data_IF_078866009403
#
_entry.id   IF_078866009403
#
_cell.length_a   1.000
_cell.length_b   1.000
_cell.length_c   1.000
_cell.angle_alpha   90.00
_cell.angle_beta   90.00
_cell.angle_gamma   90.00
#
_symmetry.space_group_name_H-M   'P 1'
#
loop_
_entity.id
_entity.type
_entity.pdbx_description
1 polymer ?
#
# COMPACT_ATOMS: atom_id res chain seq x y z
N UNK A 1 -49.25 11.40 4.79
CA UNK A 1 -48.15 9.83 3.77
C UNK A 1 -47.53 10.87 2.90
N UNK A 2 -46.50 11.41 3.19
CA UNK A 2 -45.38 11.88 2.12
C UNK A 2 -45.39 10.49 1.08
N UNK A 3 -45.75 10.45 -0.20
CA UNK A 3 -45.38 9.61 -0.79
C UNK A 3 -43.84 10.01 -1.74
N UNK A 4 -42.69 9.07 -1.56
CA UNK A 4 -42.04 8.97 -1.95
C UNK A 4 -41.32 7.83 -2.73
N UNK A 5 -40.66 7.86 -3.88
CA UNK A 5 -40.52 6.79 -4.78
C UNK A 5 -38.98 6.32 -4.29
N UNK A 6 -39.02 4.85 -4.64
CA UNK A 6 -37.95 4.10 -4.72
C UNK A 6 -36.43 4.69 -4.25
N UNK A 7 -36.30 6.00 -4.72
CA UNK A 7 -34.44 6.59 -4.24
C UNK A 7 -35.05 7.91 -3.20
N UNK A 8 -35.99 7.71 -2.57
CA UNK A 8 -36.29 8.60 -1.80
C UNK A 8 -36.43 9.94 -2.01
N UNK A 9 -36.86 10.11 -2.64
CA UNK A 9 -37.17 11.56 -3.67
C UNK A 9 -38.74 11.67 -3.41
N UNK A 10 -39.52 12.85 -2.54
CA UNK A 10 -40.62 13.29 -2.53
C UNK A 10 -41.21 14.08 -3.80
N UNK A 11 -42.49 13.92 -4.37
CA UNK A 11 -43.19 15.04 -5.24
C UNK A 11 -42.99 16.25 -5.39
N UNK A 12 -42.53 17.01 -3.58
CA UNK A 12 -42.60 18.32 -3.19
C UNK A 12 -40.79 18.52 -3.24
N UNK A 13 -40.39 17.75 -3.56
CA UNK A 13 -38.57 18.09 -3.54
C UNK A 13 -38.14 18.21 -5.16
N UNK A 14 -38.91 17.07 -6.50
CA UNK A 14 -39.27 17.37 -7.59
C UNK A 14 -39.76 18.83 -8.01
N UNK A 15 -40.60 18.69 -7.49
CA UNK A 15 -41.50 20.99 -7.37
C UNK A 15 -40.30 22.03 -7.23
N UNK A 16 -39.69 21.69 -5.79
CA UNK A 16 -38.54 22.50 -5.54
C UNK A 16 -37.51 22.59 -6.72
N UNK A 17 -36.89 21.27 -7.34
CA UNK A 17 -35.59 21.22 -8.32
C UNK A 17 -36.51 21.80 -9.33
N UNK A 18 -37.85 21.87 -10.20
CA UNK A 18 -38.43 22.23 -10.97
C UNK A 18 -38.76 23.71 -10.37
N UNK A 19 -38.73 24.62 -9.64
CA UNK A 19 -39.36 25.81 -9.69
C UNK A 19 -37.61 26.25 -9.33
N UNK A 20 -36.74 25.49 -8.63
CA UNK A 20 -35.35 26.31 -9.23
C UNK A 20 -34.14 26.36 -10.37
N UNK A 21 -34.53 25.61 -10.99
CA UNK A 21 -34.41 25.64 -12.71
C UNK A 21 -35.24 26.81 -13.18
N UNK A 22 -36.21 27.21 -12.59
CA UNK A 22 -36.77 28.24 -13.80
C UNK A 22 -35.94 29.76 -13.25
N UNK A 23 -35.38 29.93 -11.82
CA UNK A 23 -35.09 31.17 -11.00
C UNK A 23 -33.19 30.89 -11.32
N UNK A 24 -32.47 29.81 -11.55
CA UNK A 24 -31.39 30.18 -11.96
C UNK A 24 -30.46 28.97 -12.32
N UNK A 25 -29.81 28.67 -12.79
CA UNK A 25 -29.23 27.63 -13.16
C UNK A 25 -28.20 26.96 -11.88
N UNK A 26 -27.77 27.39 -11.09
CA UNK A 26 -26.96 27.35 -10.04
C UNK A 26 -26.30 26.23 -9.50
N UNK A 27 -27.95 26.15 -8.92
CA UNK A 27 -27.75 24.72 -7.81
C UNK A 27 -27.97 23.37 -8.81
N UNK A 28 -28.45 23.36 -9.36
CA UNK A 28 -28.53 21.24 -10.80
C UNK A 28 -27.05 21.57 -11.31
N UNK A 29 -26.51 23.03 -11.63
CA UNK A 29 -25.03 22.61 -11.78
C UNK A 29 -23.58 22.66 -10.77
N UNK A 30 -24.11 22.79 -9.57
CA UNK A 30 -23.81 22.83 -7.74
C UNK A 30 -23.68 21.57 -7.56
N UNK A 31 -24.92 21.15 -7.72
CA UNK A 31 -24.95 19.47 -7.61
C UNK A 31 -24.51 18.61 -8.78
N UNK A 32 -24.54 18.92 -10.07
CA UNK A 32 -23.67 17.85 -11.01
C UNK A 32 -21.98 17.70 -10.96
N UNK A 33 -21.61 19.56 -10.31
CA UNK A 33 -20.08 19.78 -10.01
C UNK A 33 -19.95 18.82 -8.75
N UNK A 34 -20.66 18.78 -7.59
CA UNK A 34 -20.51 17.83 -6.93
C UNK A 34 -20.87 16.65 -7.02
N UNK A 35 -21.90 15.78 -8.24
CA UNK A 35 -21.33 14.43 -8.42
C UNK A 35 -20.34 13.74 -9.00
N UNK A 36 -20.30 14.86 -9.88
CA UNK A 36 -18.82 15.04 -10.84
C UNK A 36 -17.41 15.37 -10.11
N UNK A 37 -17.50 16.13 -9.11
CA UNK A 37 -16.36 15.86 -8.34
C UNK A 37 -16.30 14.94 -7.33
N UNK A 38 -17.44 13.92 -6.65
CA UNK A 38 -17.28 12.82 -5.99
C UNK A 38 -16.49 11.49 -6.73
N UNK A 39 -17.33 11.58 -8.05
CA UNK A 39 -16.92 10.49 -8.71
C UNK A 39 -15.63 10.63 -9.24
N UNK A 40 -15.23 11.63 -9.72
CA UNK A 40 -13.76 12.06 -10.54
C UNK A 40 -12.63 12.49 -8.99
N UNK A 41 -13.19 12.42 -7.81
CA UNK A 41 -12.28 12.45 -6.67
C UNK A 41 -11.62 10.91 -5.91
N UNK A 42 -12.59 10.08 -5.92
CA UNK A 42 -12.46 8.51 -5.47
C UNK A 42 -11.32 8.26 -6.54
N UNK A 43 -11.85 8.33 -8.26
CA UNK A 43 -10.88 7.90 -9.52
C UNK A 43 -9.94 7.89 -9.39
N UNK A 44 -9.44 9.41 -8.21
CA UNK A 44 -8.07 9.56 -8.30
C UNK A 44 -6.92 9.29 -7.14
N UNK A 45 -7.50 9.00 -6.49
CA UNK A 45 -7.03 8.70 -4.89
C UNK A 45 -5.89 7.14 -5.29
N UNK A 46 -4.71 7.34 -4.99
CA UNK A 46 -3.88 5.99 -4.93
C UNK A 46 -3.36 6.18 -3.39
N UNK A 47 -2.41 4.77 -3.75
CA UNK A 47 -1.96 4.13 -2.17
C UNK A 47 -0.82 3.49 -2.51
N UNK A 48 0.49 4.04 -1.98
CA UNK A 48 1.96 3.77 -1.60
C UNK A 48 2.23 2.80 -0.13
N UNK A 49 1.97 1.74 -0.48
CA UNK A 49 2.64 0.91 0.60
C UNK A 49 3.65 0.44 0.70
N UNK A 50 4.69 0.82 1.77
CA UNK A 50 6.11 0.43 2.11
C UNK A 50 5.83 -0.76 2.80
N UNK A 51 6.15 -1.77 2.57
CA UNK A 51 6.00 -3.24 3.31
C UNK A 51 7.75 -3.44 3.90
N UNK A 52 7.59 -3.44 5.47
CA UNK A 52 8.93 -4.36 5.94
C UNK A 52 8.80 -4.80 6.28
N UNK A 53 9.43 -5.68 5.57
CA UNK A 53 9.25 -7.60 5.69
C UNK A 53 10.44 -7.88 6.82
N UNK A 54 9.78 -8.63 7.75
CA UNK A 54 10.64 -8.99 8.66
C UNK A 54 10.44 -8.46 10.24
N UNK A 55 9.58 -7.54 10.02
CA UNK A 55 8.98 -7.03 11.26
C UNK A 55 9.72 -5.49 11.39
N UNK A 56 8.36 -4.61 11.55
CA UNK A 56 10.01 -3.40 12.23
C UNK A 56 9.90 -3.24 13.76
N UNK A 57 10.69 -2.89 14.30
CA UNK A 57 10.69 -2.40 16.19
C UNK A 57 10.03 -1.18 16.34
N UNK A 58 8.99 -1.59 17.00
CA UNK A 58 8.11 0.13 17.11
C UNK A 58 9.35 0.75 18.10
N UNK A 59 10.36 0.11 19.01
CA UNK A 59 10.93 1.11 19.95
C UNK A 59 12.06 1.59 19.37
N UNK A 60 12.65 1.10 18.51
CA UNK A 60 13.89 1.89 17.06
C UNK A 60 13.13 2.76 16.58
N UNK A 61 11.73 2.76 15.81
CA UNK A 61 10.98 3.68 14.93
C UNK A 61 10.06 4.62 15.69
N UNK A 62 8.63 4.31 16.05
CA UNK A 62 7.83 5.46 16.65
C UNK A 62 7.14 5.40 18.06
N UNK A 63 7.94 4.68 18.85
CA UNK A 63 7.42 4.20 20.29
C UNK A 63 8.85 3.82 21.48
N UNK A 64 9.86 4.68 21.19
CA UNK A 64 10.71 4.70 21.68
C UNK A 64 10.92 4.30 23.34
N UNK A 65 9.79 4.70 23.86
CA UNK A 65 9.66 4.36 25.28
C UNK A 65 10.66 5.17 26.31
N UNK A 66 11.15 5.98 26.40
CA UNK A 66 11.64 6.84 27.20
C UNK A 66 12.36 6.62 28.60
N UNK A 67 11.23 6.40 29.27
CA UNK A 67 10.93 5.77 30.61
C UNK A 67 11.33 4.51 31.21
N UNK A 68 10.97 3.59 30.12
CA UNK A 68 11.31 2.19 30.16
C UNK A 68 12.95 1.93 30.95
N UNK A 69 13.26 0.66 31.73
CA UNK A 69 14.46 -0.03 31.53
C UNK A 69 15.32 -0.01 30.08
N UNK A 70 16.25 -0.03 30.71
CA UNK A 70 17.39 0.14 29.33
C UNK A 70 17.43 -1.39 28.77
N UNK A 71 16.85 -2.69 29.69
CA UNK A 71 16.70 -4.00 28.61
C UNK A 71 15.65 -3.71 27.95
N UNK A 72 14.57 -2.77 27.72
CA UNK A 72 13.45 -2.24 26.83
C UNK A 72 13.48 -1.24 26.20
N UNK A 73 14.13 -0.40 26.29
CA UNK A 73 14.18 0.74 25.56
C UNK A 73 15.33 0.69 24.80
N UNK A 74 16.05 0.05 25.03
CA UNK A 74 17.68 -0.29 24.51
C UNK A 74 18.55 1.03 24.15
N UNK A 75 19.45 0.89 23.12
CA UNK A 75 20.61 2.11 23.18
C UNK A 75 20.22 2.96 22.64
N UNK A 76 19.28 3.51 21.95
CA UNK A 76 18.88 4.31 21.06
C UNK A 76 17.94 5.91 21.76
N UNK A 77 18.22 7.06 21.64
CA UNK A 77 17.84 8.19 22.68
C UNK A 77 16.72 8.51 22.04
N UNK A 78 15.62 8.92 22.23
CA UNK A 78 14.62 9.27 22.11
C UNK A 78 14.17 11.06 21.89
N UNK A 79 14.15 11.47 20.34
CA UNK A 79 14.62 12.54 19.77
C UNK A 79 12.66 13.38 19.82
N UNK A 80 12.59 15.05 20.01
CA UNK A 80 11.52 15.33 20.16
C UNK A 80 11.04 15.52 18.51
N UNK A 81 9.39 15.19 17.96
CA UNK A 81 9.33 15.40 17.07
C UNK A 81 8.83 16.88 16.68
N UNK A 82 8.31 17.29 15.88
CA UNK A 82 7.62 18.73 15.02
C UNK A 82 6.71 18.38 16.13
N UNK A 83 5.33 17.87 15.99
CA UNK A 83 4.21 17.34 17.01
C UNK A 83 4.80 17.32 18.25
N UNK A 84 3.87 18.01 19.21
CA UNK A 84 4.89 18.39 20.64
C UNK A 84 3.64 17.40 21.58
N UNK A 85 5.09 16.36 22.15
CA UNK A 85 5.11 15.54 22.94
C UNK A 85 4.93 14.29 22.49
N UNK A 86 5.45 14.36 20.96
CA UNK A 86 5.85 13.01 20.28
C UNK A 86 7.26 12.73 20.00
N UNK A 87 7.96 11.92 20.63
CA UNK A 87 9.09 11.29 20.56
C UNK A 87 9.01 10.02 19.15
N UNK A 88 10.08 10.35 18.75
CA UNK A 88 10.93 9.19 17.75
C UNK A 88 12.02 8.89 18.34
N UNK A 89 12.34 7.51 18.15
CA UNK A 89 14.10 7.13 18.05
C UNK A 89 14.83 7.76 17.15
N UNK A 90 16.12 8.59 17.67
CA UNK A 90 17.12 9.18 16.91
C UNK A 90 17.75 8.59 15.39
N UNK A 91 17.12 7.55 15.22
CA UNK A 91 17.26 7.12 13.66
C UNK A 91 15.97 7.68 12.97
N UNK A 92 14.87 8.32 13.44
CA UNK A 92 14.03 8.82 12.58
C UNK A 92 13.73 10.62 12.64
N UNK A 93 15.05 10.75 12.16
CA UNK A 93 15.55 12.48 12.49
C UNK A 93 14.97 13.13 11.58
N UNK A 94 14.54 12.29 10.16
CA UNK A 94 13.57 13.42 8.61
C UNK A 94 12.59 13.49 9.19
N UNK A 95 11.89 12.16 9.53
CA UNK A 95 10.46 11.81 9.54
C UNK A 95 10.09 12.50 11.02
N UNK A 96 11.06 13.05 12.07
CA UNK A 96 11.03 13.79 13.57
C UNK A 96 10.24 14.66 12.77
N UNK A 97 11.24 15.70 11.87
CA UNK A 97 11.57 16.70 11.51
C UNK A 97 9.94 17.33 10.59
N UNK A 98 9.17 16.21 10.17
CA UNK A 98 8.47 16.60 9.04
C UNK A 98 6.73 15.87 9.88
N UNK A 99 7.11 15.38 11.20
CA UNK A 99 5.70 14.80 11.57
C UNK A 99 4.33 15.20 12.04
N UNK A 100 4.77 16.85 11.60
CA UNK A 100 3.07 17.25 11.43
C UNK A 100 2.22 17.03 10.06
N UNK A 101 3.12 16.37 9.23
CA UNK A 101 2.47 15.89 8.00
C UNK A 101 2.06 14.13 8.45
N UNK A 102 2.26 13.72 9.10
CA UNK A 102 2.17 12.03 9.90
C UNK A 102 0.89 11.82 10.70
N UNK A 103 0.20 10.72 10.28
CA UNK A 103 -0.66 10.07 11.73
C UNK A 103 0.45 8.63 11.81
N UNK A 104 0.62 8.27 13.16
CA UNK A 104 1.22 7.41 13.79
C UNK A 104 -0.19 6.22 14.56
N UNK A 105 -0.21 5.41 14.17
CA UNK A 105 -1.05 4.40 14.96
C UNK A 105 0.03 3.56 16.00
N UNK A 106 -0.27 3.44 17.23
CA UNK A 106 0.87 2.65 18.10
C UNK A 106 -0.17 1.55 18.63
N UNK A 107 -1.49 1.35 18.11
CA UNK A 107 -2.46 0.18 18.93
C UNK A 107 -2.54 -0.63 17.83
N UNK A 108 -2.13 -0.70 16.93
CA UNK A 108 -2.51 -2.15 16.00
C UNK A 108 -1.91 -3.10 16.66
N UNK A 109 -2.69 -4.39 16.73
CA UNK A 109 -2.16 -5.65 17.25
C UNK A 109 -3.42 -6.90 16.45
N UNK A 110 -2.30 -8.22 16.29
CA UNK A 110 -3.03 -9.19 16.01
C UNK A 110 -2.64 -10.24 16.76
N UNK A 111 -2.96 -11.55 16.93
CA UNK A 111 -2.18 -12.79 17.63
C UNK A 111 -1.43 -13.77 16.40
N UNK A 112 -0.47 -13.43 15.20
CA UNK A 112 -0.04 -13.96 15.04
C UNK A 112 1.57 -13.54 15.21
N UNK A 113 2.43 -14.82 15.22
CA UNK A 113 3.83 -14.29 15.58
C UNK A 113 4.71 -15.05 14.72
N UNK A 114 3.97 -15.55 13.55
CA UNK A 114 5.09 -15.42 12.51
C UNK A 114 5.21 -15.23 11.19
N UNK A 115 6.20 -15.09 10.71
CA UNK A 115 6.04 -14.52 9.26
C UNK A 115 5.09 -14.80 8.22
N UNK A 116 4.61 -16.09 8.18
CA UNK A 116 3.68 -16.47 7.63
C UNK A 116 2.00 -16.08 7.35
N UNK A 117 2.30 -16.28 8.93
CA UNK A 117 0.28 -15.48 9.37
C UNK A 117 0.38 -14.35 9.14
N UNK A 118 1.43 -13.56 10.22
CA UNK A 118 1.54 -11.97 10.02
C UNK A 118 1.30 -11.34 8.82
N UNK A 119 2.06 -11.80 7.98
CA UNK A 119 1.97 -11.23 6.63
C UNK A 119 0.67 -11.93 5.69
N UNK A 120 -0.03 -13.07 6.20
CA UNK A 120 -1.24 -12.68 5.08
C UNK A 120 -2.38 -11.70 6.23
N UNK A 121 -2.40 -11.76 7.22
CA UNK A 121 -3.38 -10.66 8.31
C UNK A 121 -2.94 -9.29 7.85
N UNK A 122 -1.79 -8.87 7.75
CA UNK A 122 -1.75 -7.52 7.54
C UNK A 122 -1.56 -7.32 6.23
N UNK A 123 -1.53 -8.12 5.15
CA UNK A 123 -1.44 -7.90 4.02
C UNK A 123 -2.79 -7.72 3.44
N UNK A 124 -4.13 -8.56 4.06
CA UNK A 124 -5.24 -9.10 3.62
C UNK A 124 -6.40 -8.65 4.26
N UNK A 125 -6.00 -7.97 5.56
CA UNK A 125 -7.06 -7.45 6.54
C UNK A 125 -7.86 -8.93 7.18
N UNK A 126 -7.69 -10.50 6.88
CA UNK A 126 -7.89 -11.39 7.46
C UNK A 126 -6.81 -12.34 7.68
N UNK A 127 -7.53 -12.45 8.90
CA UNK A 127 -6.91 -13.95 9.76
C UNK A 127 -6.40 -15.09 8.90
N UNK A 128 -5.45 -15.69 9.01
CA UNK A 128 -5.63 -17.04 8.77
C UNK A 128 -6.25 -18.18 9.19
N UNK A 129 -7.09 -19.30 8.32
CA UNK A 129 -8.26 -20.59 8.29
C UNK A 129 -7.38 -21.21 8.95
N UNK A 130 -6.19 -21.77 8.95
CA UNK A 130 -5.84 -23.03 9.62
C UNK A 130 -4.35 -22.27 10.45
N UNK A 131 -3.87 -22.77 11.54
CA UNK A 131 -2.84 -22.63 12.10
C UNK A 131 -1.29 -22.97 10.86
N UNK A 132 -0.38 -22.18 11.30
CA UNK A 132 0.96 -21.83 9.94
C UNK A 132 1.63 -21.94 10.71
N UNK A 133 2.65 -22.98 9.96
CA UNK A 133 4.15 -23.37 10.78
C UNK A 133 4.92 -22.60 10.38
N UNK A 134 5.84 -22.14 11.23
CA UNK A 134 7.21 -21.41 11.58
C UNK A 134 7.61 -21.75 9.85
N UNK A 135 7.56 -20.78 8.80
CA UNK A 135 8.21 -20.88 7.55
C UNK A 135 7.61 -21.13 6.59
N UNK A 136 6.58 -21.54 6.77
CA UNK A 136 5.62 -21.67 5.76
C UNK A 136 4.49 -20.37 5.73
N UNK A 137 4.44 -19.70 4.36
CA UNK A 137 3.89 -19.08 3.60
C UNK A 137 2.19 -19.23 3.10
N UNK A 138 1.30 -18.78 3.05
CA UNK A 138 -0.02 -19.03 2.97
C UNK A 138 -1.04 -17.74 2.33
N UNK A 139 -1.79 -18.02 1.37
CA UNK A 139 -2.40 -17.22 0.92
C UNK A 139 -4.10 -17.77 1.52
N UNK A 140 -5.28 -17.06 1.83
CA UNK A 140 -6.81 -17.57 1.56
C UNK A 140 -7.05 -15.97 1.59
N UNK A 141 -6.66 -14.86 1.27
CA UNK A 141 -7.70 -14.17 0.83
C UNK A 141 -6.48 -12.94 -0.09
N UNK A 142 -7.25 -12.19 -0.93
CA UNK A 142 -6.67 -11.37 -1.89
C UNK A 142 -6.06 -10.07 -0.78
N UNK A 143 -4.62 -10.43 -1.37
CA UNK A 143 -3.93 -8.58 -0.67
C UNK A 143 -4.57 -7.19 -1.33
N UNK A 144 -4.60 -5.89 -0.08
CA UNK A 144 -5.05 -5.00 -0.06
C UNK A 144 -5.08 -4.35 -1.58
N UNK A 145 -3.74 -4.82 -2.20
CA UNK A 145 -3.54 -4.03 -3.61
C UNK A 145 -4.19 -5.29 -4.92
N UNK A 146 -4.56 -5.86 -4.60
CA UNK A 146 -5.06 -6.85 -5.61
C UNK A 146 -6.53 -6.64 -5.60
N UNK A 147 -6.90 -6.56 -4.30
CA UNK A 147 -8.67 -5.58 -4.09
C UNK A 147 -8.31 -4.34 -5.11
N UNK A 148 -7.34 -3.67 -4.42
CA UNK A 148 -7.45 -2.29 -5.42
C UNK A 148 -7.49 -2.31 -7.03
N UNK A 149 -6.93 -3.04 -6.97
CA UNK A 149 -6.96 -3.80 -8.73
C UNK A 149 -8.15 -4.49 -9.34
N UNK A 150 -9.26 -5.33 -8.66
CA UNK A 150 -9.88 -5.40 -9.35
C UNK A 150 -11.38 -4.51 -8.87
N UNK A 151 -11.18 -3.65 -8.18
CA UNK A 151 -12.25 -2.66 -7.78
C UNK A 151 -12.16 -1.26 -9.02
N UNK A 152 -10.77 -0.88 -9.33
CA UNK A 152 -9.93 0.26 -10.05
C UNK A 152 -9.05 0.01 -11.05
N UNK A 153 -8.93 -0.06 -12.06
CA UNK A 153 -8.44 0.36 -13.12
C UNK A 153 -7.40 1.28 -12.63
N UNK A 154 -6.42 1.42 -13.89
CA UNK A 154 -5.13 2.04 -14.16
C UNK A 154 -5.70 2.85 -15.71
N UNK A 155 -5.41 3.89 -15.56
CA UNK A 155 -5.41 4.61 -16.89
C UNK A 155 -4.37 4.50 -18.16
N UNK A 156 -4.09 4.75 -19.31
CA UNK A 156 -2.87 4.10 -20.45
C UNK A 156 -2.26 3.04 -19.81
N UNK A 157 -3.43 2.10 -20.07
CA UNK A 157 -3.06 0.81 -20.15
C UNK A 157 -1.95 -0.02 -18.88
N UNK A 158 -1.55 1.02 -18.21
CA UNK A 158 -1.15 0.71 -16.84
C UNK A 158 -1.75 -0.38 -15.76
N UNK A 159 -1.06 -1.36 -15.71
CA UNK A 159 -1.49 -2.15 -14.65
C UNK A 159 -1.88 -1.68 -13.23
N UNK A 160 -3.39 -1.81 -12.51
CA UNK A 160 -3.50 -1.30 -11.53
C UNK A 160 -2.66 -1.22 -9.82
N UNK A 161 -1.93 -2.61 -10.31
CA UNK A 161 -1.50 -2.63 -8.68
C UNK A 161 0.30 -3.17 -9.30
N UNK A 162 1.09 -2.76 -8.84
CA UNK A 162 2.57 -2.66 -9.10
C UNK A 162 3.22 -3.17 -7.78
N UNK A 163 4.16 -4.27 -8.13
CA UNK A 163 5.59 -4.49 -6.31
C UNK A 163 6.59 -4.45 -6.77
N UNK A 164 7.60 -3.63 -6.16
CA UNK A 164 8.71 -3.56 -6.07
C UNK A 164 9.92 -3.72 -5.51
N UNK A 165 10.80 -3.95 -5.17
CA UNK A 165 11.21 -5.07 -6.79
C UNK A 165 10.81 -6.13 -6.64
N UNK A 166 10.04 -7.46 -5.67
CA UNK A 166 9.24 -8.60 -5.63
C UNK A 166 7.81 -8.12 -5.43
N UNK A 167 7.02 -9.37 -5.30
CA UNK A 167 5.80 -9.52 -4.94
C UNK A 167 6.37 -9.73 -2.89
N UNK A 168 5.44 -9.24 -2.55
CA UNK A 168 5.52 -9.36 -0.79
C UNK A 168 4.89 -10.47 -0.48
N UNK A 169 5.36 -11.25 0.34
CA UNK A 169 4.76 -12.65 0.69
C UNK A 169 3.18 -12.30 0.49
N UNK A 170 2.19 -12.71 0.85
CA UNK A 170 0.37 -12.89 0.65
C UNK A 170 -0.01 -11.44 -0.46
N UNK A 171 1.08 -10.85 -0.93
CA UNK A 171 0.70 -9.59 -1.80
C UNK A 171 -0.33 -10.14 -3.06
N UNK A 172 -0.39 -11.56 -3.35
CA UNK A 172 -1.08 -12.10 -4.40
C UNK A 172 -2.63 -12.14 -4.53
N UNK A 173 -3.22 -12.59 -5.55
CA UNK A 173 -4.81 -11.65 -6.10
C UNK A 173 -5.63 -12.90 -5.11
N UNK A 174 -4.92 -14.40 -4.73
CA UNK A 174 -5.79 -15.09 -4.67
C UNK A 174 -6.94 -15.66 -5.48
N UNK A 175 -7.88 -15.30 -4.82
CA UNK A 175 -9.34 -15.89 -5.72
C UNK A 175 -9.81 -15.05 -6.88
N UNK A 176 -9.23 -14.17 -6.76
CA UNK A 176 -9.64 -12.15 -7.80
C UNK A 176 -8.60 -13.03 -9.07
N UNK A 177 -8.03 -13.82 -9.00
CA UNK A 177 -7.60 -14.20 -10.50
C UNK A 177 -6.39 -13.72 -11.06
N UNK A 178 -5.23 -14.11 -11.66
CA UNK A 178 -4.00 -13.83 -12.18
C UNK A 178 -4.03 -12.15 -12.56
N UNK A 179 -5.06 -11.52 -12.99
CA UNK A 179 -5.23 -10.33 -13.46
C UNK A 179 -5.26 -9.50 -12.71
N UNK A 180 -5.04 -9.78 -11.30
CA UNK A 180 -5.27 -8.77 -10.27
C UNK A 180 -4.01 -8.59 -9.21
N UNK A 181 -2.81 -9.84 -9.80
CA UNK A 181 -1.91 -9.75 -9.50
C UNK A 181 -0.91 -8.65 -9.83
N UNK A 182 -0.13 -8.29 -8.71
CA UNK A 182 0.76 -6.68 -9.09
C UNK A 182 1.94 -7.09 -10.21
N UNK A 183 2.06 -6.47 -10.77
CA UNK A 183 2.93 -6.04 -12.22
C UNK A 183 4.30 -6.17 -11.02
N UNK A 184 5.08 -7.07 -11.30
CA UNK A 184 6.63 -6.82 -10.36
C UNK A 184 7.98 -6.54 -11.20
N UNK A 185 8.06 -5.23 -10.93
CA UNK A 185 9.27 -4.21 -11.93
C UNK A 185 10.49 -4.89 -10.66
N UNK A 186 11.51 -5.73 -10.82
CA UNK A 186 12.39 -6.69 -10.34
C UNK A 186 13.44 -5.90 -10.69
N UNK A 187 13.88 -5.21 -11.69
CA UNK A 187 15.36 -4.36 -11.94
C UNK A 187 15.43 -3.03 -11.20
N UNK A 188 16.29 -3.02 -11.09
CA UNK A 188 17.49 -1.97 -9.79
C UNK A 188 17.00 -0.53 -10.41
N UNK A 189 15.89 0.43 -10.40
CA UNK A 189 16.43 1.95 -11.05
C UNK A 189 17.18 2.57 -10.42
N UNK A 190 17.77 2.34 -9.63
CA UNK A 190 18.65 2.85 -9.27
C UNK A 190 20.46 2.42 -10.38
N UNK A 191 20.24 1.49 -11.43
CA UNK A 191 21.07 1.08 -11.96
C UNK A 191 20.91 2.19 -13.83
N UNK A 192 22.02 2.45 -14.12
CA UNK A 192 22.54 2.88 -15.67
C UNK A 192 21.44 2.48 -16.66
N UNK A 193 21.55 0.98 -16.57
CA UNK A 193 21.28 0.07 -17.45
C UNK A 193 19.72 -0.51 -17.31
N UNK A 194 19.15 0.79 -16.00
CA UNK A 194 17.72 0.33 -15.85
C UNK A 194 16.74 0.22 -17.18
N UNK A 195 15.77 -0.80 -17.87
CA UNK A 195 14.94 -0.95 -18.40
C UNK A 195 13.46 -2.36 -17.85
N UNK A 196 12.87 -1.95 -17.75
CA UNK A 196 11.49 -2.84 -17.15
C UNK A 196 11.51 -3.59 -18.53
N UNK A 197 11.93 -5.58 -18.29
CA UNK A 197 11.91 -6.33 -19.21
C UNK A 197 10.14 -6.13 -19.56
N UNK A 198 10.00 -6.56 -20.67
CA UNK A 198 8.43 -6.52 -21.00
C UNK A 198 8.09 -5.76 -21.15
N UNK A 199 8.35 -4.41 -21.32
CA UNK A 199 8.17 -2.83 -21.78
C UNK A 199 9.11 -2.19 -22.72
N UNK A 200 9.85 -2.68 -23.24
CA UNK A 200 10.43 -1.98 -24.30
C UNK A 200 10.64 -3.13 -25.51
N UNK A 201 10.03 -2.44 -26.86
CA UNK A 201 9.97 -3.30 -28.14
C UNK A 201 11.59 -4.07 -28.10
N UNK A 202 11.83 -5.57 -28.33
CA UNK A 202 13.61 -5.48 -28.38
C UNK A 202 14.06 -5.28 -29.74
N UNK A 203 14.93 -4.51 -29.93
CA UNK A 203 16.19 -4.05 -30.89
C UNK A 203 15.78 -4.83 -32.14
N UNK A 204 15.17 -4.54 -33.34
CA UNK A 204 15.62 -5.43 -34.57
C UNK A 204 14.06 -5.58 -34.90
N UNK A 205 12.97 -5.44 -33.85
CA UNK A 205 11.10 -5.35 -34.47
C UNK A 205 10.89 -4.33 -34.71
N UNK A 206 10.61 -4.22 -36.50
CA UNK A 206 9.73 -2.94 -36.67
C UNK A 206 8.20 -3.42 -36.02
N UNK A 207 7.86 -1.97 -35.68
CA UNK A 207 6.07 -1.86 -35.80
C UNK A 207 5.09 -2.23 -36.00
N UNK A 208 5.88 -3.11 -37.39
CA UNK A 208 5.10 -3.65 -38.45
C UNK A 208 4.44 -5.11 -38.20
N UNK A 209 6.01 -5.85 -37.72
CA UNK A 209 6.15 -7.33 -37.98
C UNK A 209 5.17 -7.46 -36.29
N UNK A 210 5.90 -7.00 -35.27
CA UNK A 210 4.78 -7.28 -34.25
C UNK A 210 3.78 -7.24 -33.87
N UNK A 211 2.99 -6.22 -35.37
CA UNK A 211 1.26 -6.21 -35.22
C UNK A 211 1.38 -7.51 -35.96
N UNK A 212 1.61 -7.74 -37.08
CA UNK A 212 1.11 -8.94 -37.81
C UNK A 212 1.75 -10.29 -36.70
N UNK A 213 2.74 -10.25 -36.16
CA UNK A 213 2.76 -11.62 -35.03
C UNK A 213 1.50 -11.50 -33.93
N UNK A 214 1.21 -10.14 -33.72
CA UNK A 214 -0.11 -10.00 -32.64
C UNK A 214 -1.07 -10.61 -33.22
N UNK A 215 -1.79 -10.01 -34.31
CA UNK A 215 -3.38 -10.13 -34.99
C UNK A 215 -3.17 -12.01 -35.48
N UNK A 216 -2.04 -12.29 -35.72
CA UNK A 216 -1.79 -13.92 -36.30
C UNK A 216 -2.32 -14.67 -34.66
N UNK A 217 -1.39 -14.27 -33.56
CA UNK A 217 -1.67 -14.90 -31.86
C UNK A 217 -3.21 -14.97 -31.66
N UNK A 218 -3.55 -13.31 -32.06
CA UNK A 218 -4.95 -12.86 -31.67
C UNK A 218 -6.41 -14.26 -32.40
N UNK A 219 -5.76 -14.52 -33.54
CA UNK A 219 -6.46 -15.16 -34.24
C UNK A 219 -6.64 -16.73 -33.83
N UNK A 220 -5.05 -17.47 -33.48
CA UNK A 220 -4.90 -18.34 -32.58
C UNK A 220 -5.85 -18.37 -31.20
N UNK A 221 -5.48 -17.44 -30.62
CA UNK A 221 -6.23 -17.71 -29.40
C UNK A 221 -7.14 -17.48 -29.53
N UNK A 222 -8.94 -17.22 -30.49
CA UNK A 222 -9.80 -17.09 -30.36
C UNK A 222 -10.15 -18.28 -31.02
N UNK A 223 -9.21 -19.48 -31.10
CA UNK A 223 -10.10 -20.70 -31.36
C UNK A 223 -9.71 -21.37 -30.30
N UNK A 224 -8.45 -21.14 -29.55
CA UNK A 224 -8.57 -22.05 -28.28
C UNK A 224 -9.45 -21.47 -27.09
N UNK A 225 -10.03 -19.91 -26.87
CA UNK A 225 -11.00 -19.71 -26.28
C UNK A 225 -11.93 -20.49 -26.09
N UNK A 226 -13.13 -21.22 -27.21
CA UNK A 226 -13.99 -21.79 -26.85
C UNK A 226 -14.02 -23.41 -26.68
N UNK A 227 -12.72 -23.49 -25.78
CA UNK A 227 -12.56 -24.85 -24.78
C UNK A 227 -12.54 -24.42 -23.60
N UNK A 228 -11.65 -23.05 -23.19
CA UNK A 228 -11.29 -22.93 -21.68
C UNK A 228 -11.92 -22.23 -21.13
N UNK A 229 -13.12 -21.74 -20.84
CA UNK A 229 -14.13 -21.49 -20.22
C UNK A 229 -13.50 -21.40 -18.40
N UNK A 230 -12.43 -22.19 -18.32
CA UNK A 230 -12.21 -22.41 -16.60
C UNK A 230 -11.78 -21.16 -16.13
N UNK A 231 -12.47 -20.70 -15.65
CA UNK A 231 -11.74 -19.55 -14.13
C UNK A 231 -10.79 -20.16 -13.03
N UNK A 232 -9.46 -19.87 -13.78
CA UNK A 232 -8.16 -20.69 -12.72
C UNK A 232 -7.37 -21.12 -13.43
N UNK A 233 -6.81 -21.20 -14.99
CA UNK A 233 -6.32 -22.11 -15.66
C UNK A 233 -4.99 -21.19 -16.02
N UNK A 234 -4.15 -21.43 -15.67
CA UNK A 234 -2.78 -20.66 -15.75
C UNK A 234 -2.15 -20.04 -17.03
N UNK A 235 -2.55 -20.58 -18.21
CA UNK A 235 -2.75 -20.71 -19.14
C UNK A 235 -2.95 -18.72 -19.59
N UNK A 236 -4.30 -18.70 -19.01
CA UNK A 236 -4.98 -17.28 -19.34
C UNK A 236 -4.43 -16.72 -18.33
N UNK A 237 -4.23 -16.81 -17.22
CA UNK A 237 -3.41 -15.92 -16.23
C UNK A 237 -1.98 -15.20 -17.53
N UNK A 238 -1.62 -15.75 -18.05
CA UNK A 238 -0.30 -15.39 -18.74
C UNK A 238 -0.65 -14.98 -19.70
N UNK A 239 -1.63 -15.13 -20.85
CA UNK A 239 -2.35 -14.42 -21.59
C UNK A 239 -2.77 -13.29 -21.05
N UNK A 240 -3.05 -12.63 -19.95
CA UNK A 240 -3.99 -11.93 -19.31
C UNK A 240 -2.57 -10.57 -18.73
N UNK A 241 -1.70 -11.50 -18.46
CA UNK A 241 -0.35 -10.55 -18.29
C UNK A 241 0.62 -9.73 -19.52
N UNK A 242 0.85 -10.76 -20.54
CA UNK A 242 0.97 -10.41 -21.66
C UNK A 242 0.38 -9.34 -22.81
N UNK A 243 -1.10 -9.36 -22.58
CA UNK A 243 -2.03 -8.25 -23.21
C UNK A 243 -1.59 -7.06 -21.66
N UNK A 244 -1.21 -6.94 -20.71
CA UNK A 244 -1.25 -6.00 -20.26
C UNK A 244 0.54 -5.39 -20.21
N UNK A 245 0.94 -6.00 -20.90
CA UNK A 245 2.94 -5.93 -20.98
C UNK A 245 2.75 -5.52 -22.48
N UNK A 246 2.04 -5.79 -23.33
CA UNK A 246 1.64 -5.05 -24.63
C UNK A 246 1.31 -3.65 -24.44
N UNK A 247 -0.09 -3.65 -23.86
CA UNK A 247 -0.69 -2.37 -23.10
C UNK A 247 0.66 -1.46 -22.67
N UNK A 248 1.49 -1.56 -21.56
CA UNK A 248 2.65 -0.62 -21.08
C UNK A 248 3.69 -0.69 -22.45
N UNK A 249 3.92 -1.63 -23.45
CA UNK A 249 4.86 -1.23 -24.04
C UNK A 249 4.53 -0.02 -25.44
N UNK A 250 2.81 0.23 -25.66
CA UNK A 250 2.59 0.91 -26.85
C UNK A 250 1.86 1.99 -26.27
N UNK A 251 2.18 2.38 -24.96
CA UNK A 251 1.32 3.85 -24.41
C UNK A 251 3.04 4.33 -23.95
N UNK A 252 3.04 5.52 -24.91
CA UNK A 252 3.94 6.54 -23.78
C UNK A 252 4.35 7.30 -22.90
N UNK A 253 2.63 7.32 -22.14
CA UNK A 253 2.36 7.64 -21.03
C UNK A 253 3.13 6.45 -19.81
N UNK A 254 2.58 5.20 -20.16
CA UNK A 254 3.19 4.50 -19.07
C UNK A 254 4.70 4.30 -19.96
N UNK A 255 5.30 4.33 -20.65
CA UNK A 255 6.72 4.69 -20.89
C UNK A 255 7.22 5.35 -20.27
N UNK A 256 6.89 6.48 -20.41
CA UNK A 256 7.38 7.70 -19.13
C UNK A 256 7.54 7.44 -18.07
N UNK A 257 6.63 6.84 -17.68
CA UNK A 257 6.15 6.37 -15.72
C UNK A 257 7.83 5.80 -15.21
N UNK A 258 8.35 5.15 -16.27
CA UNK A 258 9.63 4.51 -15.92
C UNK A 258 10.27 5.03 -16.36
N UNK A 259 10.90 6.11 -17.14
CA UNK A 259 11.93 6.77 -17.63
C UNK A 259 12.56 7.52 -16.62
N UNK A 260 12.79 7.13 -15.16
CA UNK A 260 14.03 7.69 -13.65
C UNK A 260 14.62 8.17 -14.29
N UNK A 261 15.53 7.97 -15.51
CA UNK A 261 16.31 9.02 -15.88
C UNK A 261 16.37 10.43 -16.27
N UNK A 262 15.31 10.41 -16.61
CA UNK A 262 14.67 11.84 -16.95
C UNK A 262 14.51 12.94 -15.84
N UNK A 263 14.40 12.04 -14.60
CA UNK A 263 13.92 13.24 -13.40
C UNK A 263 15.86 13.94 -13.24
N UNK A 264 15.32 15.34 -12.47
CA UNK A 264 16.66 15.86 -12.50
C UNK A 264 17.57 15.44 -11.63
N UNK A 265 18.78 15.47 -11.26
CA UNK A 265 19.77 14.52 -10.78
C UNK A 265 19.30 15.39 -9.67
N UNK A 266 19.45 16.27 -8.66
CA UNK A 266 19.37 16.94 -7.72
C UNK A 266 17.70 15.75 -6.85
N UNK A 267 16.64 16.32 -7.32
CA UNK A 267 15.45 14.86 -7.17
C UNK A 267 15.97 13.57 -7.14
N UNK A 268 16.73 13.05 -7.79
CA UNK A 268 17.16 11.87 -7.77
C UNK A 268 18.40 11.76 -6.68
N UNK A 269 18.89 12.05 -6.37
CA UNK A 269 20.09 12.53 -5.39
C UNK A 269 19.45 12.61 -3.80
N UNK A 270 18.18 13.63 -3.75
CA UNK A 270 17.20 13.75 -2.39
C UNK A 270 16.90 12.59 -2.29
N UNK A 271 16.32 11.80 -2.95
CA UNK A 271 15.71 10.18 -2.70
C UNK A 271 17.03 9.76 -2.18
N UNK A 272 18.18 9.18 -2.67
CA UNK A 272 19.63 8.75 -2.72
C UNK A 272 19.53 8.06 -3.61
N UNK A 273 20.85 7.79 -4.37
CA UNK A 273 22.06 7.11 -5.22
C UNK A 273 21.37 5.38 -4.34
N UNK A 274 20.74 5.09 -4.16
CA UNK A 274 20.57 3.46 -4.06
C UNK A 274 19.00 2.85 -4.05
N UNK A 275 19.41 1.57 -3.84
CA UNK A 275 17.60 0.35 -4.65
C UNK A 275 16.74 1.53 -3.86
N UNK A 276 16.91 1.21 -2.66
CA UNK A 276 15.55 1.32 -2.36
C UNK A 276 15.31 2.85 -2.00
N UNK A 277 15.88 4.12 -2.64
CA UNK A 277 15.73 5.55 -2.85
C UNK A 277 15.10 5.53 -4.28
N UNK A 278 15.48 4.87 -5.41
CA UNK A 278 15.36 5.20 -6.33
C UNK A 278 14.03 4.40 -6.83
N UNK A 279 13.91 3.24 -5.87
CA UNK A 279 12.47 2.44 -6.02
C UNK A 279 11.25 3.65 -5.65
N UNK A 280 11.69 4.25 -4.14
CA UNK A 280 10.59 4.93 -3.93
C UNK A 280 10.44 6.25 -4.83
N UNK A 281 11.14 6.96 -5.57
CA UNK A 281 11.64 7.68 -6.63
C UNK A 281 10.29 6.61 -7.67
N UNK A 282 10.70 5.96 -8.35
CA UNK A 282 9.34 5.20 -9.43
C UNK A 282 8.02 4.78 -8.82
N UNK A 283 7.99 4.16 -7.55
CA UNK A 283 6.84 4.73 -6.98
C UNK A 283 5.73 5.93 -7.29
N UNK A 284 6.62 7.15 -6.85
CA UNK A 284 5.87 8.05 -6.97
C UNK A 284 5.39 8.53 -8.20
N UNK A 285 6.39 7.88 -9.18
CA UNK A 285 6.21 8.27 -11.32
C UNK A 285 4.87 7.77 -11.12
N UNK A 286 4.88 5.94 -10.35
CA UNK A 286 3.53 5.54 -11.07
C UNK A 286 2.63 5.96 -10.26
N UNK A 287 2.38 6.44 -9.15
CA UNK A 287 1.45 7.05 -8.94
C UNK A 287 0.47 8.23 -9.66
N UNK A 288 1.75 9.05 -10.02
CA UNK A 288 1.64 10.27 -10.47
C UNK A 288 1.10 10.30 -11.70
N UNK A 289 1.65 8.98 -12.43
CA UNK A 289 0.59 8.06 -13.66
C UNK A 289 -0.44 7.98 -13.80
N UNK A 290 -1.06 7.61 -11.92
CA UNK A 290 -2.46 7.19 -12.04
C UNK A 290 -2.71 6.22 -11.84
N UNK A 291 -1.32 5.43 -11.20
CA UNK A 291 -1.61 3.94 -10.84
C UNK A 291 -2.44 3.77 -9.27
N UNK A 292 -2.86 3.12 -9.34
CA UNK A 292 -3.78 3.40 -8.20
C UNK A 292 -3.07 2.34 -6.28
N UNK A 293 -2.32 1.72 -6.99
CA UNK A 293 -1.78 0.75 -5.70
C UNK A 293 -0.38 0.13 -6.27
N UNK A 294 0.82 0.60 -5.30
CA UNK A 294 1.87 0.49 -5.37
C UNK A 294 2.57 0.05 -4.24
N UNK A 295 2.96 -1.47 -4.24
CA UNK A 295 3.82 -1.83 -3.00
C UNK A 295 5.26 -1.85 -3.25
N UNK A 296 6.27 -0.97 -2.26
CA UNK A 296 7.68 -1.34 -2.13
C UNK A 296 7.87 -2.11 -1.48
N UNK A 297 8.56 -3.30 -1.65
CA UNK A 297 9.16 -4.34 -0.16
C UNK A 297 10.39 -3.99 -0.05
N UNK A 298 10.25 -3.65 1.30
CA UNK A 298 11.85 -3.46 1.95
C UNK A 298 11.91 -4.18 2.84
N UNK A 299 13.15 -5.47 2.75
CA UNK A 299 12.92 -6.34 3.67
C UNK A 299 14.03 -6.29 4.93
N UNK A 300 14.53 -7.06 5.23
CA UNK A 300 15.82 -7.17 6.22
C UNK A 300 15.48 -6.43 7.79
N UNK A 301 14.44 -6.61 7.61
CA UNK A 301 13.50 -6.22 9.18
C UNK A 301 13.73 -7.07 10.14
N UNK A 302 13.67 -8.19 9.91
CA UNK A 302 13.63 -9.07 11.63
C UNK A 302 14.87 -9.35 11.86
N UNK A 303 15.23 -8.46 12.91
CA UNK A 303 16.43 -8.34 13.84
C UNK A 303 16.03 -9.25 15.01
N UNK A 304 16.22 -10.76 14.81
CA UNK A 304 16.88 -11.44 16.02
C UNK A 304 17.80 -11.55 16.81
N UNK A 305 18.79 -10.54 16.30
CA UNK A 305 20.25 -10.10 16.40
C UNK A 305 20.68 -8.97 15.79
N UNK A 306 21.56 -8.68 16.50
CA UNK A 306 22.68 -7.14 15.54
C UNK A 306 21.45 -6.00 15.26
N UNK A 307 20.61 -5.76 16.46
CA UNK A 307 19.14 -5.13 16.14
C UNK A 307 19.83 -3.69 15.68
N UNK A 308 21.04 -2.92 16.88
CA UNK A 308 21.06 -1.72 16.88
C UNK A 308 22.16 -1.20 15.98
N UNK A 309 23.09 -2.38 15.31
CA UNK A 309 23.93 -1.99 14.47
C UNK A 309 23.46 -1.57 12.72
N UNK A 310 22.11 -2.85 12.71
CA UNK A 310 21.32 -2.71 11.88
C UNK A 310 20.61 -1.15 11.22
N UNK A 311 19.94 -0.70 12.63
CA UNK A 311 19.01 0.22 12.25
C UNK A 311 20.24 1.31 12.50
N UNK A 312 21.24 1.26 12.84
CA UNK A 312 22.10 2.70 12.63
C UNK A 312 22.28 2.89 11.36
N UNK A 313 22.37 1.97 10.17
CA UNK A 313 22.58 2.12 8.70
C UNK A 313 21.01 1.78 7.79
N UNK A 314 20.13 1.20 8.25
CA UNK A 314 18.55 0.71 7.60
C UNK A 314 17.90 1.66 8.17
N UNK A 315 17.88 1.86 9.20
CA UNK A 315 16.95 2.99 10.30
C UNK A 315 17.24 3.97 9.34
N UNK A 316 18.50 4.78 9.36
CA UNK A 316 18.39 6.35 8.56
C UNK A 316 18.20 6.07 7.36
N UNK A 317 19.00 5.00 6.49
CA UNK A 317 18.21 4.96 4.84
C UNK A 317 16.89 5.85 4.89
N UNK A 318 16.14 4.32 5.76
CA UNK A 318 14.39 4.27 5.78
C UNK A 318 13.38 5.24 5.85
N UNK A 319 14.38 6.03 6.63
CA UNK A 319 14.25 7.62 7.31
C UNK A 319 14.36 8.76 6.36
N UNK A 320 15.54 8.66 6.02
CA UNK A 320 15.73 9.36 4.87
C UNK A 320 14.78 9.31 3.77
N UNK A 321 14.50 8.42 2.92
CA UNK A 321 13.74 7.97 2.06
C UNK A 321 12.58 8.18 2.25
N UNK A 322 11.48 7.31 2.90
CA UNK A 322 10.28 7.95 3.85
C UNK A 322 10.08 9.09 3.82
N UNK A 323 10.71 10.29 4.37
CA UNK A 323 10.73 11.31 4.61
C UNK A 323 10.87 12.55 3.15
N UNK A 324 11.88 12.15 2.28
CA UNK A 324 11.68 12.64 0.82
C UNK A 324 10.39 12.00 0.33
N UNK A 325 9.85 11.23 0.37
CA UNK A 325 8.45 10.70 -0.49
C UNK A 325 7.43 11.24 -0.31
N UNK A 326 7.53 11.62 1.24
CA UNK A 326 6.24 12.14 1.70
C UNK A 326 6.57 13.82 1.32
N UNK A 327 7.85 14.39 1.27
CA UNK A 327 7.77 15.91 1.08
C UNK A 327 7.79 16.06 -0.83
N UNK A 328 8.20 15.23 -0.90
CA UNK A 328 7.91 15.10 -2.68
C UNK A 328 6.48 15.12 -3.08
N UNK A 329 5.84 14.53 -2.45
CA UNK A 329 4.69 14.10 -3.11
C UNK A 329 3.23 15.19 -2.48
N UNK A 330 4.14 16.06 -1.21
CA UNK A 330 3.26 16.93 -0.96
C UNK A 330 3.61 18.61 -1.38
N UNK A 331 4.93 18.82 -2.10
CA UNK A 331 5.34 19.59 -2.80
C UNK A 331 4.78 19.99 -4.03
N UNK A 332 4.50 18.17 -4.89
CA UNK A 332 3.57 18.47 -5.39
C UNK A 332 2.30 18.04 -5.89
N UNK A 333 1.72 18.16 -4.50
CA UNK A 333 0.44 18.59 -4.37
C UNK A 333 -0.62 16.92 -4.31
N UNK A 334 0.26 15.83 -4.66
CA UNK A 334 -0.02 14.40 -4.85
C UNK A 334 -0.01 14.12 -3.56
N UNK A 335 0.16 14.38 -2.43
CA UNK A 335 -0.12 14.10 -0.87
C UNK A 335 -1.62 13.68 -0.26
N UNK A 336 -2.31 15.26 -1.31
CA UNK A 336 -3.74 15.12 -0.95
C UNK A 336 -4.23 13.84 -1.50
N UNK A 337 -4.31 13.18 -2.61
CA UNK A 337 -4.59 12.00 -3.43
C UNK A 337 -3.82 10.78 -3.33
N UNK A 338 -2.72 10.46 -2.93
CA UNK A 338 -1.75 9.55 -2.29
C UNK A 338 -1.70 9.53 -1.04
N UNK A 339 -1.90 8.07 -0.74
CA UNK A 339 -2.06 7.37 0.73
C UNK A 339 -0.65 7.07 0.65
N UNK A 340 0.44 7.57 1.67
CA UNK A 340 1.73 6.17 2.16
C UNK A 340 1.33 5.87 3.44
N UNK A 341 1.54 4.88 3.36
CA UNK A 341 1.06 3.33 4.20
C UNK A 341 2.73 2.74 4.73
N UNK A 342 3.19 3.02 6.11
CA UNK A 342 4.29 2.38 6.23
C UNK A 342 3.89 0.93 7.14
N UNK A 343 4.33 -0.28 6.68
CA UNK A 343 3.94 -1.30 7.94
C UNK A 343 4.78 -2.43 7.57
N UNK A 344 4.58 -3.44 8.43
CA UNK A 344 5.24 -4.64 8.46
C UNK A 344 4.21 -5.78 8.95
N UNK A 345 4.45 -6.94 9.05
CA UNK A 345 3.71 -8.08 9.44
C UNK A 345 3.40 -8.22 11.17
N UNK A 346 4.31 -7.55 11.94
CA UNK A 346 3.99 -7.69 13.51
C UNK A 346 5.61 -6.48 13.92
N UNK A 347 5.44 -6.32 15.16
CA UNK A 347 6.16 -5.82 15.95
C UNK A 347 7.54 -6.53 16.62
N UNK A 348 8.30 -5.86 17.43
CA UNK A 348 9.12 -6.42 18.21
C UNK A 348 9.16 -7.05 19.83
N UNK A 349 9.80 -7.60 20.22
CA UNK A 349 8.86 -8.05 21.59
C UNK A 349 10.27 -7.02 22.30
N UNK A 350 9.74 -6.33 23.55
CA UNK A 350 10.01 -5.20 24.53
C UNK A 350 11.39 -5.60 24.92
N UNK A 351 11.21 -6.84 25.36
CA UNK A 351 12.71 -7.19 26.14
C UNK A 351 13.36 -7.47 25.08
N UNK A 352 15.09 -6.69 25.21
CA UNK A 352 16.52 -7.34 24.44
C UNK A 352 16.61 -8.48 24.89
N UNK A 353 17.10 -9.34 23.98
CA UNK A 353 17.30 -10.60 24.32
C UNK A 353 18.39 -10.79 23.55
N UNK A 354 19.57 -11.67 23.59
CA UNK A 354 20.64 -12.49 22.97
C UNK A 354 20.33 -14.01 22.55
N UNK A 355 20.24 -13.88 21.54
CA UNK A 355 19.82 -15.78 21.05
C UNK A 355 21.04 -16.46 20.91
N UNK A 356 20.30 -18.10 21.61
CA UNK A 356 21.56 -18.89 21.82
C UNK A 356 22.51 -19.41 20.41
N UNK A 357 24.02 -18.63 21.00
CA UNK A 357 24.88 -18.82 19.75
C UNK A 357 24.99 -17.76 19.05
N UNK A 358 24.05 -16.39 18.66
CA UNK A 358 24.51 -15.32 18.70
C UNK A 358 25.72 -14.52 19.59
N UNK A 359 26.00 -13.16 19.10
CA UNK A 359 27.07 -12.43 20.13
C UNK A 359 26.23 -11.10 20.39
N UNK A 360 25.44 -10.75 19.18
CA UNK A 360 24.32 -9.46 19.72
C UNK A 360 23.29 -9.60 19.61
N UNK A 361 22.35 -8.68 20.19
CA UNK A 361 21.54 -9.01 21.09
C UNK A 361 20.60 -8.29 19.28
N UNK A 362 19.12 -8.55 19.98
CA UNK A 362 17.95 -8.51 19.02
C UNK A 362 16.68 -8.32 19.57
N UNK A 363 15.64 -8.79 19.32
CA UNK A 363 14.26 -8.53 19.69
C UNK A 363 13.01 -9.72 18.67
N UNK A 364 12.81 -10.26 19.37
CA UNK A 364 11.45 -11.23 18.52
C UNK A 364 10.51 -10.76 18.35
N UNK A 365 9.74 -12.21 17.51
CA UNK A 365 8.49 -11.39 17.02
C UNK A 365 7.55 -11.49 18.11
N UNK A 366 6.75 -9.70 17.62
CA UNK A 366 5.87 -9.61 18.99
C UNK A 366 4.38 -8.63 17.93
N UNK A 367 3.10 -9.02 17.92
CA UNK A 367 2.01 -8.78 17.37
C UNK A 367 1.29 -8.32 18.39
N UNK A 368 1.59 -7.94 19.57
CA UNK A 368 0.58 -7.17 20.42
C UNK A 368 0.63 -5.88 20.13
N UNK A 369 1.79 -4.99 19.98
CA UNK A 369 2.14 -3.94 19.54
C UNK A 369 3.19 -3.73 18.32
N UNK A 370 1.82 -3.03 17.19
CA UNK A 370 2.97 -2.28 16.05
C UNK A 370 2.43 -1.43 15.56
N UNK A 371 3.48 -0.46 15.51
CA UNK A 371 3.82 0.75 14.65
C UNK A 371 3.14 1.24 13.43
N UNK A 372 2.13 1.77 12.92
CA UNK A 372 1.89 2.45 11.48
C UNK A 372 2.10 3.62 11.42
N UNK A 373 2.83 3.91 10.21
CA UNK A 373 2.73 5.28 10.09
C UNK A 373 1.88 5.25 8.60
N UNK A 374 0.94 6.59 8.59
CA UNK A 374 0.33 6.98 7.56
C UNK A 374 0.41 8.74 7.30
N UNK A 375 0.55 8.76 5.73
CA UNK A 375 0.41 10.32 5.21
C UNK A 375 -0.65 10.11 4.34
N UNK A 376 -0.73 11.57 4.25
CA UNK A 376 -1.87 11.79 2.87
C UNK A 376 -3.13 11.02 2.55
N UNK A 377 -3.96 11.52 1.11
CA UNK A 377 -5.03 11.06 1.46
C UNK A 377 -5.92 11.54 2.19
N UNK A 378 -6.32 12.72 2.65
CA UNK A 378 -7.39 13.33 3.88
C UNK A 378 -6.63 12.38 5.29
N UNK A 379 -5.60 11.87 4.82
CA UNK A 379 -5.13 11.44 6.86
C UNK A 379 -4.97 12.55 7.43
N UNK A 380 -5.60 12.65 8.88
CA UNK A 380 -5.00 14.00 9.72
C UNK A 380 -3.42 14.28 10.03
N UNK A 381 -2.96 14.83 9.73
CA UNK A 381 -1.99 15.65 10.26
C UNK A 381 -1.52 15.88 11.32
N UNK A 382 -0.34 15.72 11.60
CA UNK A 382 0.73 15.60 13.52
C UNK A 382 -0.12 14.68 14.41
N UNK A 383 -0.76 13.61 14.02
CA UNK A 383 -1.85 13.21 15.22
C UNK A 383 -0.95 11.93 15.57
N UNK A 384 -1.00 11.37 16.71
CA UNK A 384 -0.60 9.44 16.86
C UNK A 384 -2.12 8.93 17.82
N UNK A 385 -2.39 8.07 17.15
CA UNK A 385 -3.40 7.48 17.23
C UNK A 385 -3.31 6.20 18.18
N UNK A 386 -3.81 5.97 19.23
CA UNK A 386 -3.73 4.94 20.24
C UNK A 386 -2.36 5.14 21.32
N UNK A 387 -2.22 4.44 22.15
CA UNK A 387 -0.98 4.14 22.79
C UNK A 387 -0.83 2.14 23.31
N UNK A 388 0.55 2.42 23.51
CA UNK A 388 1.21 1.10 24.01
C UNK A 388 1.32 1.39 25.77
N UNK A 389 1.58 0.13 26.41
CA UNK A 389 1.84 0.46 27.58
C UNK A 389 3.15 0.86 28.16
N UNK A 390 3.32 1.67 29.42
CA UNK A 390 4.50 1.90 29.46
C UNK A 390 6.03 1.17 29.13
N UNK A 391 5.81 -0.09 29.00
CA UNK A 391 6.94 -0.71 28.63
C UNK A 391 6.86 -1.39 27.04
N UNK A 392 5.76 -0.82 26.13
CA UNK A 392 5.71 -1.45 25.09
C UNK A 392 5.39 -2.47 24.85
N UNK A 393 4.86 -2.98 25.57
CA UNK A 393 4.39 -4.83 25.99
C UNK A 393 2.86 -4.97 24.95
N UNK A 394 2.22 -4.12 24.76
CA UNK A 394 0.82 -3.95 24.04
C UNK A 394 0.17 -3.29 24.34
N UNK A 395 -0.44 -2.74 23.03
CA UNK A 395 -2.09 -1.81 22.79
C UNK A 395 -2.80 -1.79 24.00
N UNK A 396 -2.94 -0.54 24.60
CA UNK A 396 -3.92 -0.20 25.79
C UNK A 396 -4.91 0.99 25.35
N UNK A 397 -5.15 1.61 24.24
CA UNK A 397 -5.70 2.87 23.90
C UNK A 397 -6.09 2.67 22.57
N UNK A 398 -7.48 2.97 22.30
CA UNK A 398 -7.89 2.61 20.53
C UNK A 398 -7.08 1.57 20.07
N UNK A 399 -7.23 0.37 20.60
CA UNK A 399 -6.79 -1.07 20.04
C UNK A 399 -7.34 -1.11 18.62
N UNK A 400 -6.94 -1.10 17.44
CA UNK A 400 -7.12 -1.58 15.75
C UNK A 400 -6.76 -2.99 15.63
N UNK A 401 -7.62 -3.94 14.80
CA UNK A 401 -6.80 -4.94 14.49
C UNK A 401 -6.68 -5.27 12.86
N UNK A 402 -5.76 -5.86 12.15
CA UNK A 402 -5.48 -5.39 10.88
C UNK A 402 -7.06 -5.18 9.71
N UNK A 403 -7.62 -5.86 10.17
CA UNK A 403 -9.22 -5.52 9.42
C UNK A 403 -9.58 -4.37 9.40
N UNK A 404 -9.38 -3.41 10.46
CA UNK A 404 -9.80 -1.64 10.57
C UNK A 404 -8.50 -0.82 9.90
N UNK A 405 -7.37 -1.51 9.74
CA UNK A 405 -6.33 -0.74 8.99
C UNK A 405 -6.66 -1.24 7.25
N UNK A 406 -6.82 -2.34 7.22
CA UNK A 406 -7.66 -2.46 5.83
C UNK A 406 -8.76 -1.89 5.41
N UNK A 407 -9.63 -1.76 6.30
CA UNK A 407 -11.13 -0.78 5.84
C UNK A 407 -10.83 0.38 5.80
N UNK A 408 -9.81 0.80 6.36
CA UNK A 408 -8.98 2.42 6.50
C UNK A 408 -8.87 2.73 5.20
N UNK A 409 -7.94 1.60 4.62
CA UNK A 409 -6.88 1.50 3.44
C UNK A 409 -8.27 1.57 2.22
N UNK A 410 -9.26 0.73 2.40
CA UNK A 410 -10.31 1.00 1.55
C UNK A 410 -11.11 1.75 1.24
N UNK A 411 -11.58 2.51 2.20
CA UNK A 411 -12.55 3.77 3.09
C UNK A 411 -11.84 5.15 1.79
N UNK A 412 -10.20 4.85 2.20
CA UNK A 412 -9.91 6.08 1.44
C UNK A 412 -9.63 6.29 -0.08
N UNK A 413 -9.52 5.05 -0.34
CA UNK A 413 -9.45 4.64 -1.87
C UNK A 413 -10.88 4.59 -2.54
N UNK A 414 -11.68 4.94 -1.59
CA UNK A 414 -12.71 5.32 -2.22
C UNK A 414 -13.89 3.18 -2.37
N UNK A 415 -13.27 2.75 -1.80
CA UNK A 415 -13.66 1.01 -1.88
C UNK A 415 -14.47 0.87 -0.65
N UNK A 416 -15.77 0.33 -0.57
CA UNK A 416 -16.66 -0.16 0.22
C UNK A 416 -15.97 -1.66 0.98
N UNK A 417 -15.52 -1.22 2.27
CA UNK A 417 -14.95 -2.43 3.00
C UNK A 417 -15.97 -3.51 3.35
N UNK A 418 -17.50 -3.08 3.33
CA UNK A 418 -18.04 -3.95 3.89
C UNK A 418 -18.92 -4.89 2.73
N UNK A 419 -18.00 -5.16 1.54
CA UNK A 419 -18.59 -5.56 0.50
C UNK A 419 -18.27 -7.45 0.68
N UNK A 420 -18.95 -7.77 -0.25
CA UNK A 420 -18.33 -9.20 -0.70
C UNK A 420 -17.94 -9.42 -1.60
N UNK A 421 -16.83 -10.29 -1.52
CA UNK A 421 -16.40 -11.30 -2.68
C UNK A 421 -17.10 -12.47 -2.77
N UNK A 422 -16.96 -13.01 -4.21
CA UNK A 422 -17.11 -14.36 -4.22
C UNK A 422 -15.88 -14.97 -4.65
N UNK A 423 -15.31 -16.12 -3.92
CA UNK A 423 -14.25 -17.08 -4.69
C UNK A 423 -14.58 -17.73 -5.61
N UNK A 424 -13.67 -18.38 -6.14
CA UNK A 424 -14.21 -19.28 -7.31
C UNK A 424 -14.56 -20.52 -7.38
N UNK A 425 -15.63 -20.85 -6.13
CA UNK A 425 -16.14 -22.08 -5.86
C UNK A 425 -17.73 -21.30 -5.67
N UNK A 426 -17.79 -20.06 -6.14
CA UNK A 426 -18.87 -19.01 -5.54
C UNK A 426 -19.45 -19.00 -4.50
N UNK A 427 -19.02 -19.21 -3.14
CA UNK A 427 -18.80 -19.49 -1.60
C UNK A 427 -18.51 -17.57 -1.81
N UNK A 428 -19.94 -16.74 -1.27
CA UNK A 428 -19.46 -15.48 -0.60
C UNK A 428 -18.12 -15.09 0.88
N UNK A 429 -17.68 -14.59 0.51
CA UNK A 429 -16.57 -13.86 1.62
C UNK A 429 -16.75 -12.28 1.64
N UNK A 430 -16.52 -11.92 2.75
CA UNK A 430 -16.39 -10.77 3.01
C UNK A 430 -14.96 -10.35 2.60
N UNK A 431 -14.63 -8.85 2.30
CA UNK A 431 -13.81 -7.89 2.10
C UNK A 431 -12.99 -8.10 3.57
N UNK A 432 -13.48 -7.10 4.87
CA UNK A 432 -12.88 -7.63 6.12
C UNK A 432 -14.05 -8.29 6.95
N UNK A 433 -13.59 -8.58 8.04
CA UNK A 433 -14.87 -9.25 8.92
C UNK A 433 -15.04 -8.00 9.87
N UNK A 434 -14.26 -7.05 10.38
CA UNK A 434 -14.88 -5.60 10.42
C UNK A 434 -14.93 -4.42 9.43
N UNK A 435 -15.93 -4.00 9.06
CA UNK A 435 -15.08 -2.89 7.84
C UNK A 435 -15.21 -1.65 8.49
N UNK A 436 -15.31 -1.77 9.75
CA UNK A 436 -15.16 -0.43 10.42
C UNK A 436 -13.57 0.46 10.53
N UNK A 437 -13.18 1.33 9.75
CA UNK A 437 -12.43 1.90 9.69
C UNK A 437 -11.34 2.34 11.09
N UNK A 438 -10.07 2.89 11.17
CA UNK A 438 -9.80 3.59 12.49
C UNK A 438 -10.33 4.96 12.32
N UNK A 439 -11.44 5.50 13.05
CA UNK A 439 -12.56 6.54 12.96
C UNK A 439 -11.04 7.80 13.17
N UNK A 440 -10.39 8.05 13.69
CA UNK A 440 -9.03 8.74 14.21
C UNK A 440 -8.39 9.72 12.70
N UNK A 441 -8.65 8.52 11.55
CA UNK A 441 -7.45 8.58 10.95
C UNK A 441 -8.71 8.83 9.13
N UNK A 442 -9.95 9.02 9.98
CA UNK A 442 -11.13 9.65 8.85
C UNK A 442 -11.22 11.12 8.24
#
# INVERSE_FOLDING_TARGET
MLHTNCDGVSRRDCLKLGLGALLGGGFVDAMRLRIVASDGAAAKTSCILIWLDGGPSHFETFDPKPEAPAEIRGEFQPIPTKTPGVFFSENMKRLAAISDKLSIVRSVRHNQNNHGAGNHYMMTGAPTRIPVGCGAFVSFHPSMGSVVSSERGAPHGLPAYFSIPEMAKSGGPNFLGARHAPFVVSNDPNSSSFRVRDVTIPNGLDGGRDVDRRELRAQLDKLTRFSDRAAGDPVVGADENFQQAISIMTSPEAQRAFEIQHEPDNVRDTYGRNPFGQRALLARRLVEAGVPFVTLHNGGWDHHSNIFPAFRSQGQQFDAVVATLIEDLDQRGLLESTLVLVMGEFGRTPQISTLQGQKTPGRDHWSNAISILMAGCGTPRGQVVGATDSRGYTAVDKIYAPENLASTVYTKLGIDPGKILFNTSGRPTHLVSDPRPIAELM
#
